data_IF_131340854582
#
_entry.id   IF_131340854582
#
_cell.length_a   1.000
_cell.length_b   1.000
_cell.length_c   1.000
_cell.angle_alpha   90.00
_cell.angle_beta   90.00
_cell.angle_gamma   90.00
#
_symmetry.space_group_name_H-M   'P 1'
#
loop_
_entity.id
_entity.type
_entity.pdbx_description
1 polymer ?
#
# COMPACT_ATOMS: atom_id res chain seq x y z
N UNK A 1 -50.13 14.52 -17.76
CA UNK A 1 -48.75 13.82 -17.36
C UNK A 1 -47.57 14.77 -18.69
N UNK A 2 -47.39 15.68 -17.18
CA UNK A 2 -45.89 16.64 -18.17
C UNK A 2 -44.62 15.46 -18.35
N UNK A 3 -44.10 15.11 -19.44
CA UNK A 3 -42.83 14.60 -19.39
C UNK A 3 -41.60 15.33 -18.80
N UNK A 4 -40.42 14.94 -18.26
CA UNK A 4 -39.50 15.60 -17.44
C UNK A 4 -39.17 15.96 -18.63
N UNK A 5 -38.87 17.36 -18.96
CA UNK A 5 -38.00 18.30 -20.23
C UNK A 5 -36.72 17.58 -20.26
N UNK A 6 -35.76 18.42 -21.84
CA UNK A 6 -34.95 17.63 -21.59
C UNK A 6 -33.91 17.85 -20.85
N UNK A 7 -33.69 19.41 -20.06
CA UNK A 7 -32.81 19.83 -19.12
C UNK A 7 -32.86 19.32 -17.64
N UNK A 8 -33.91 18.38 -17.46
CA UNK A 8 -33.83 17.37 -16.43
C UNK A 8 -33.12 16.07 -16.18
N UNK A 9 -32.90 15.66 -17.36
CA UNK A 9 -32.40 14.44 -17.58
C UNK A 9 -30.85 14.79 -17.87
N UNK A 10 -30.34 15.95 -18.60
CA UNK A 10 -29.41 16.74 -18.38
C UNK A 10 -28.37 16.92 -17.15
N UNK A 11 -29.45 17.76 -16.04
CA UNK A 11 -28.93 17.35 -15.29
C UNK A 11 -28.76 16.29 -14.01
N UNK A 12 -29.83 15.27 -14.31
CA UNK A 12 -29.31 14.20 -13.42
C UNK A 12 -28.15 13.67 -14.23
N UNK A 13 -27.44 13.35 -15.64
CA UNK A 13 -27.12 13.10 -16.04
C UNK A 13 -25.53 13.33 -15.53
N UNK A 14 -25.27 15.26 -15.06
CA UNK A 14 -24.43 15.67 -14.77
C UNK A 14 -24.03 15.39 -13.15
N UNK A 15 -25.35 14.95 -12.79
CA UNK A 15 -25.12 14.68 -11.59
C UNK A 15 -24.40 12.89 -10.77
N UNK A 16 -24.61 12.16 -11.87
CA UNK A 16 -24.09 10.86 -11.69
C UNK A 16 -22.66 10.72 -11.73
N UNK A 17 -21.82 10.07 -10.81
CA UNK A 17 -20.47 9.69 -10.68
C UNK A 17 -20.35 9.05 -11.88
N UNK A 18 -19.08 9.63 -12.70
CA UNK A 18 -18.91 8.66 -14.13
C UNK A 18 -17.80 7.42 -13.76
N UNK A 19 -18.80 6.01 -12.93
CA UNK A 19 -17.73 4.95 -12.55
C UNK A 19 -17.65 4.20 -13.76
N UNK A 20 -16.58 3.36 -13.99
CA UNK A 20 -16.50 2.74 -14.98
C UNK A 20 -17.20 1.25 -14.73
N UNK A 21 -17.16 1.17 -13.34
CA UNK A 21 -18.31 -0.33 -12.95
C UNK A 21 -18.19 -0.01 -11.29
N UNK A 22 -19.35 0.03 -11.25
CA UNK A 22 -19.65 -0.38 -9.34
C UNK A 22 -19.08 -1.24 -8.82
N UNK A 23 -18.76 -0.44 -7.50
CA UNK A 23 -17.71 -1.55 -6.84
C UNK A 23 -18.37 -3.02 -6.56
N UNK A 24 -18.39 -3.94 -6.51
CA UNK A 24 -18.52 -5.37 -6.61
C UNK A 24 -18.27 -5.82 -4.68
N UNK A 25 -19.19 -6.84 -4.08
CA UNK A 25 -18.70 -7.31 -3.47
C UNK A 25 -18.25 -8.34 -3.51
N UNK A 26 -16.73 -8.76 -4.11
CA UNK A 26 -16.50 -10.22 -4.18
C UNK A 26 -15.97 -11.65 -3.36
N UNK A 27 -16.47 -10.77 -1.80
CA UNK A 27 -15.93 -11.79 -0.54
C UNK A 27 -14.80 -11.95 -0.59
N UNK A 28 -13.88 -11.23 -1.55
CA UNK A 28 -12.32 -11.38 -0.84
C UNK A 28 -11.84 -9.93 -1.47
N UNK A 29 -10.87 -9.83 -0.55
CA UNK A 29 -9.80 -8.77 -0.92
C UNK A 29 -8.68 -8.80 -0.06
N UNK A 30 -7.44 -7.73 -1.03
CA UNK A 30 -5.96 -8.01 -0.74
C UNK A 30 -5.35 -7.04 0.39
N UNK A 31 -4.32 -7.10 1.24
CA UNK A 31 -3.89 -6.13 1.88
C UNK A 31 -1.81 -6.51 1.99
N UNK A 32 -1.28 -5.38 1.88
CA UNK A 32 -0.41 -5.17 2.05
C UNK A 32 0.25 -4.84 2.94
N UNK A 33 0.84 -5.68 3.98
CA UNK A 33 1.88 -4.64 5.04
C UNK A 33 3.22 -4.47 4.13
N UNK A 34 3.59 -3.48 5.11
CA UNK A 34 5.20 -2.80 4.16
C UNK A 34 5.77 -2.35 5.78
N UNK A 35 7.13 -3.00 6.09
CA UNK A 35 8.00 -2.49 7.02
C UNK A 35 9.38 -1.44 6.95
N UNK A 36 10.08 -1.07 7.36
CA UNK A 36 10.96 -0.36 6.95
C UNK A 36 12.03 -0.86 5.82
N UNK A 37 13.10 -0.92 4.92
CA UNK A 37 13.69 -1.00 3.85
C UNK A 37 14.71 -2.39 4.33
N UNK A 38 15.26 -1.93 5.65
CA UNK A 38 16.34 -2.63 6.24
C UNK A 38 15.54 -4.00 7.04
N UNK A 39 14.99 -4.26 6.94
CA UNK A 39 14.35 -5.75 7.47
C UNK A 39 13.95 -6.80 7.04
N UNK A 40 14.68 -8.22 7.65
CA UNK A 40 14.40 -9.37 6.92
C UNK A 40 13.09 -9.90 7.23
N UNK A 41 12.64 -11.02 6.45
CA UNK A 41 11.36 -11.73 6.26
C UNK A 41 10.93 -12.17 7.78
N UNK A 42 11.96 -12.78 8.43
CA UNK A 42 11.53 -12.84 9.73
C UNK A 42 11.16 -12.09 10.67
N UNK A 43 11.32 -10.62 10.48
CA UNK A 43 11.12 -9.57 11.71
C UNK A 43 10.10 -9.47 10.72
N UNK A 44 9.34 -9.06 9.05
CA UNK A 44 8.04 -8.77 8.91
C UNK A 44 6.67 -9.81 8.89
N UNK A 45 7.27 -11.09 9.10
CA UNK A 45 6.38 -12.68 10.02
C UNK A 45 5.99 -12.07 11.59
N UNK A 46 7.34 -11.64 12.36
CA UNK A 46 6.81 -11.53 13.48
C UNK A 46 5.71 -9.90 13.48
N UNK A 47 6.07 -9.21 12.72
CA UNK A 47 4.89 -7.32 12.90
C UNK A 47 3.75 -7.87 12.16
N UNK A 48 3.73 -8.73 11.55
CA UNK A 48 2.43 -8.91 10.72
C UNK A 48 1.58 -9.75 12.25
N UNK A 49 2.04 -10.52 13.43
CA UNK A 49 1.18 -10.96 14.14
C UNK A 49 0.19 -10.28 14.47
N UNK A 50 -0.11 -9.46 15.22
CA UNK A 50 -1.07 -8.84 15.69
C UNK A 50 -1.96 -8.51 14.37
N UNK A 51 -2.10 -8.22 13.03
CA UNK A 51 -2.83 -8.40 12.04
C UNK A 51 -3.42 -10.01 11.78
N UNK A 52 -3.11 -10.77 11.82
CA UNK A 52 -3.54 -11.74 11.68
C UNK A 52 -4.74 -12.08 12.59
N UNK A 53 -3.91 -11.85 14.03
CA UNK A 53 -4.98 -11.81 15.27
C UNK A 53 -6.52 -11.18 14.84
N UNK A 54 -6.42 -9.47 14.64
CA UNK A 54 -6.70 -8.75 14.08
C UNK A 54 -8.06 -9.60 12.74
N UNK A 55 -7.72 -10.39 11.96
CA UNK A 55 -7.81 -11.06 11.36
C UNK A 55 -8.53 -12.29 11.48
N UNK A 56 -8.13 -12.97 12.51
CA UNK A 56 -8.39 -14.25 13.13
C UNK A 56 -9.84 -14.04 14.11
N UNK A 57 -10.01 -13.02 14.49
CA UNK A 57 -11.08 -11.94 15.75
C UNK A 57 -11.77 -11.61 14.91
N UNK A 58 -11.54 -11.42 13.97
CA UNK A 58 -13.40 -10.55 12.83
C UNK A 58 -14.00 -11.72 12.44
N UNK A 59 -15.31 -12.02 12.73
CA UNK A 59 -16.07 -12.86 12.77
C UNK A 59 -16.30 -13.34 11.45
N UNK A 60 -16.26 -12.37 10.38
CA UNK A 60 -17.03 -12.11 8.82
C UNK A 60 -15.29 -12.75 8.05
N UNK A 61 -14.50 -12.82 8.38
CA UNK A 61 -13.02 -13.74 7.97
C UNK A 61 -13.88 -14.82 8.29
N UNK A 62 -13.20 -15.59 6.83
CA UNK A 62 -13.13 -16.81 6.42
C UNK A 62 -11.75 -17.67 6.17
N UNK A 63 -11.22 -16.98 5.88
CA UNK A 63 -9.84 -17.75 5.31
C UNK A 63 -9.15 -16.15 5.52
N UNK A 64 -7.53 -16.35 6.15
CA UNK A 64 -6.60 -15.36 5.82
C UNK A 64 -5.34 -16.12 5.91
N UNK A 65 -4.70 -16.15 3.91
CA UNK A 65 -3.48 -16.04 4.08
C UNK A 65 -2.23 -15.16 3.61
N UNK A 66 -1.23 -15.19 4.72
CA UNK A 66 -0.09 -14.39 5.05
C UNK A 66 1.35 -14.49 4.39
N UNK A 67 1.51 -14.14 3.01
CA UNK A 67 3.10 -14.66 2.50
C UNK A 67 3.60 -13.43 2.76
N UNK A 68 4.95 -13.38 3.50
CA UNK A 68 5.92 -12.07 4.31
C UNK A 68 7.58 -12.56 3.04
N UNK A 69 7.39 -11.80 2.71
CA UNK A 69 8.97 -11.88 2.08
C UNK A 69 8.10 -11.26 0.34
N UNK A 70 6.63 -10.85 0.01
CA UNK A 70 6.62 -10.60 -1.05
C UNK A 70 5.55 -9.14 -0.79
N UNK A 71 5.36 -8.46 -2.26
CA UNK A 71 6.11 -8.95 -3.58
C UNK A 71 8.02 -8.20 -2.90
N UNK A 72 7.97 -7.81 -1.88
CA UNK A 72 9.53 -7.34 -1.56
C UNK A 72 9.91 -7.71 -0.14
N UNK A 73 11.12 -8.17 -0.27
CA UNK A 73 11.55 -8.93 1.27
C UNK A 73 10.94 -7.89 2.58
N UNK A 74 11.05 -7.16 2.34
CA UNK A 74 9.86 -6.28 3.81
C UNK A 74 9.25 -5.77 3.21
N UNK A 75 7.58 -6.38 2.16
CA UNK A 75 6.82 -6.29 2.40
C UNK A 75 6.10 -7.95 3.07
N UNK A 76 4.42 -7.79 3.04
CA UNK A 76 3.60 -9.06 2.97
C UNK A 76 2.64 -8.63 2.54
N UNK A 77 2.34 -9.90 1.43
CA UNK A 77 0.85 -10.01 0.72
C UNK A 77 0.36 -10.76 1.49
N UNK A 78 -1.26 -10.07 1.91
CA UNK A 78 -2.28 -10.88 2.90
C UNK A 78 -3.45 -11.23 1.74
N UNK A 79 -3.87 -11.92 1.42
CA UNK A 79 -5.11 -12.82 0.93
C UNK A 79 -6.22 -13.03 1.59
N UNK A 80 -7.50 -12.09 2.07
CA UNK A 80 -8.21 -12.17 2.90
C UNK A 80 -9.64 -12.80 2.07
N UNK A 81 -10.52 -13.61 2.58
CA UNK A 81 -11.50 -14.17 1.91
C UNK A 81 -12.62 -13.95 3.20
N UNK A 82 -13.84 -13.55 2.59
CA UNK A 82 -15.15 -13.40 3.87
C UNK A 82 -16.18 -14.15 3.65
N UNK A 83 -16.38 -14.80 4.74
CA UNK A 83 -18.11 -15.58 4.32
C UNK A 83 -19.18 -15.33 3.66
N UNK A 84 -19.79 -15.95 3.57
CA UNK A 84 -20.79 -15.82 2.18
C UNK A 84 -21.45 -14.56 2.87
N UNK A 85 -21.94 -13.61 1.66
CA UNK A 85 -22.99 -12.40 1.71
C UNK A 85 -24.27 -12.40 2.55
N UNK A 86 -24.45 -14.24 2.73
CA UNK A 86 -25.90 -14.49 3.67
C UNK A 86 -25.49 -14.82 5.14
N UNK A 87 -24.04 -14.84 5.93
CA UNK A 87 -23.65 -15.48 6.33
C UNK A 87 -23.30 -14.07 6.94
N UNK A 88 -22.82 -12.70 6.60
CA UNK A 88 -22.52 -11.67 7.06
C UNK A 88 -23.47 -10.54 7.24
N UNK A 89 -23.34 -10.24 7.81
CA UNK A 89 -24.29 -8.34 8.47
C UNK A 89 -23.76 -7.52 7.70
N UNK A 90 -22.04 -7.36 7.54
CA UNK A 90 -21.31 -5.73 6.62
C UNK A 90 -20.94 -6.07 5.65
N UNK A 91 -20.92 -5.09 4.54
CA UNK A 91 -20.06 -5.04 3.16
C UNK A 91 -19.11 -5.63 3.41
N UNK A 92 -17.85 -6.03 2.27
CA UNK A 92 -16.87 -6.09 1.70
C UNK A 92 -16.09 -4.79 2.60
N UNK A 93 -16.69 -3.38 1.74
CA UNK A 93 -16.14 -2.29 1.70
C UNK A 93 -16.08 -1.88 3.47
N UNK A 94 -17.10 -2.19 4.38
CA UNK A 94 -17.30 -1.88 5.70
C UNK A 94 -16.24 -2.53 6.49
N UNK A 95 -16.04 -3.99 6.15
CA UNK A 95 -15.22 -4.88 6.69
C UNK A 95 -13.82 -4.61 6.53
N UNK A 96 -13.37 -3.95 5.05
CA UNK A 96 -12.00 -3.49 5.18
C UNK A 96 -11.87 -2.52 5.64
N UNK A 97 -12.42 -1.66 5.97
CA UNK A 97 -12.25 -0.10 6.08
C UNK A 97 -11.90 -0.12 8.10
N UNK A 98 -12.69 -0.97 8.31
CA UNK A 98 -12.40 -1.46 9.77
C UNK A 98 -11.12 -2.27 10.07
N UNK A 99 -10.85 -2.76 8.99
CA UNK A 99 -9.43 -4.01 9.20
C UNK A 99 -8.49 -2.87 8.94
N UNK A 100 -8.52 -1.89 7.79
CA UNK A 100 -7.65 -0.98 7.78
C UNK A 100 -7.55 -0.28 8.83
N UNK A 101 -8.61 0.51 9.74
CA UNK A 101 -8.64 1.69 10.68
C UNK A 101 -7.99 0.60 12.07
N UNK A 102 -8.66 -0.75 12.37
CA UNK A 102 -7.32 -1.59 13.46
C UNK A 102 -5.69 -1.65 12.99
N UNK A 103 -5.84 -1.75 11.95
CA UNK A 103 -4.50 -2.21 11.07
C UNK A 103 -3.08 -0.81 11.50
N UNK A 104 -4.03 0.45 11.47
CA UNK A 104 -3.09 1.54 11.67
C UNK A 104 -2.73 1.94 13.23
N UNK A 105 -3.04 0.67 14.19
CA UNK A 105 -2.51 0.84 15.83
C UNK A 105 -1.35 -0.20 15.83
N UNK A 106 -0.74 -0.60 14.65
CA UNK A 106 0.31 -1.53 14.57
C UNK A 106 1.69 -0.44 14.19
N UNK A 107 2.94 -0.31 14.92
CA UNK A 107 3.29 0.52 14.42
C UNK A 107 4.61 -0.22 13.75
N UNK A 108 4.75 -1.15 13.87
CA UNK A 108 6.05 -2.04 13.44
C UNK A 108 5.53 -2.01 11.75
N UNK A 109 4.16 -2.35 11.04
CA UNK A 109 4.85 -2.50 10.10
C UNK A 109 2.73 -1.57 9.35
N UNK A 110 3.09 -0.85 7.98
CA UNK A 110 2.15 0.17 8.00
C UNK A 110 1.21 -1.28 6.94
N UNK A 111 0.14 -1.25 7.10
CA UNK A 111 -0.91 -2.51 6.91
C UNK A 111 -2.28 -1.22 6.11
N UNK A 112 -2.08 -1.86 4.70
CA UNK A 112 -3.04 -1.39 4.09
C UNK A 112 -4.03 -2.48 2.98
N UNK A 113 -5.16 -2.64 3.25
CA UNK A 113 -6.36 -3.39 2.26
C UNK A 113 -6.26 -2.40 1.42
N UNK A 114 -6.90 -3.29 0.11
CA UNK A 114 -7.60 -2.91 -1.09
C UNK A 114 -8.49 -4.01 -1.82
N UNK A 115 -9.37 -3.38 -2.53
CA UNK A 115 -10.39 -4.71 -2.91
C UNK A 115 -9.64 -4.62 -4.16
N UNK A 116 -10.26 -5.68 -4.90
CA UNK A 116 -9.53 -6.29 -6.30
C UNK A 116 -10.12 -5.40 -7.42
N UNK A 117 -9.52 -4.78 -8.35
CA UNK A 117 -9.71 -4.36 -9.46
C UNK A 117 -10.98 -4.65 -9.57
N UNK A 118 -11.70 -4.16 -10.39
CA UNK A 118 -12.89 -4.37 -11.01
C UNK A 118 -12.94 -4.93 -12.71
N UNK A 119 -11.93 -4.55 -13.15
CA UNK A 119 -11.71 -4.58 -14.42
C UNK A 119 -10.21 -4.68 -14.17
N UNK A 120 -9.79 -6.06 -14.79
CA UNK A 120 -8.43 -6.17 -15.32
C UNK A 120 -7.75 -5.81 -16.30
N UNK A 121 -6.97 -4.15 -16.28
CA UNK A 121 -6.66 -3.73 -16.90
C UNK A 121 -5.16 -4.16 -17.18
N UNK A 122 -4.65 -5.02 -16.88
CA UNK A 122 -3.57 -5.59 -16.81
C UNK A 122 -2.17 -4.50 -16.11
N UNK A 123 -2.33 -3.88 -15.77
CA UNK A 123 -1.54 -3.08 -14.52
C UNK A 123 -1.61 -3.40 -12.98
N UNK A 124 -0.66 -3.76 -12.82
CA UNK A 124 -0.94 -4.39 -11.33
C UNK A 124 0.07 -3.17 -10.36
N UNK A 125 -1.04 -2.75 -9.82
CA UNK A 125 -0.46 -1.49 -9.11
C UNK A 125 -1.79 -1.03 -8.43
N UNK A 126 -1.72 0.32 -7.92
CA UNK A 126 -2.36 1.55 -7.56
C UNK A 126 -3.10 2.22 -8.29
N UNK A 127 -4.35 2.91 -8.69
CA UNK A 127 -4.74 3.31 -9.42
C UNK A 127 -4.51 4.68 -10.22
N UNK A 128 -3.37 5.06 -9.17
CA UNK A 128 -3.26 6.23 -9.75
C UNK A 128 -1.64 6.22 -9.92
N UNK A 129 -0.43 6.62 -10.61
CA UNK A 129 0.79 6.52 -10.86
C UNK A 129 0.98 7.74 -10.71
N UNK A 130 2.14 8.01 -9.98
CA UNK A 130 2.57 9.70 -10.27
C UNK A 130 4.37 9.22 -10.51
N UNK A 131 4.87 9.94 -11.53
CA UNK A 131 6.86 9.65 -11.93
C UNK A 131 7.28 11.04 -11.97
N UNK A 132 8.22 11.18 -10.77
CA UNK A 132 8.81 12.39 -10.99
C UNK A 132 10.33 11.89 -11.06
N UNK A 133 10.89 12.61 -12.13
CA UNK A 133 12.10 12.46 -12.63
C UNK A 133 12.95 13.56 -12.33
N UNK A 134 13.93 13.26 -12.71
CA UNK A 134 15.25 14.61 -12.52
C UNK A 134 16.31 14.31 -12.80
N UNK A 135 17.22 15.12 -13.65
CA UNK A 135 18.87 15.03 -14.39
C UNK A 135 19.43 15.20 -12.70
N UNK A 136 18.89 15.83 -11.59
CA UNK A 136 20.14 16.10 -10.21
C UNK A 136 20.26 14.86 -9.54
N UNK A 137 20.71 14.87 -8.44
CA UNK A 137 21.43 13.71 -7.67
C UNK A 137 19.81 13.19 -6.65
N UNK A 138 20.19 11.99 -6.68
CA UNK A 138 19.10 11.29 -6.10
C UNK A 138 18.16 11.89 -4.20
N UNK A 139 19.22 12.38 -4.12
CA UNK A 139 19.18 13.17 -2.67
C UNK A 139 18.28 14.47 -2.76
N UNK A 140 17.89 15.08 -4.12
CA UNK A 140 17.03 16.19 -4.47
C UNK A 140 15.53 15.84 -4.74
N UNK A 141 15.84 14.50 -5.63
CA UNK A 141 14.59 14.04 -5.69
C UNK A 141 13.38 13.69 -4.55
N UNK A 142 14.68 13.15 -3.46
CA UNK A 142 13.92 12.36 -2.28
C UNK A 142 13.11 13.40 -1.20
N UNK A 143 13.77 14.55 -1.31
CA UNK A 143 13.53 15.74 -0.65
C UNK A 143 11.80 16.58 -1.51
N UNK A 144 11.99 16.28 -2.90
CA UNK A 144 10.69 17.09 -3.28
C UNK A 144 9.54 15.93 -3.32
N UNK A 145 10.01 14.36 -3.52
CA UNK A 145 9.19 14.03 -3.66
C UNK A 145 8.77 13.35 -2.57
N UNK A 146 9.37 13.55 -0.82
CA UNK A 146 8.59 13.29 0.28
C UNK A 146 7.89 14.44 0.43
N UNK A 147 8.04 15.93 0.37
CA UNK A 147 7.27 16.73 0.27
C UNK A 147 6.00 16.86 -0.68
N UNK A 148 5.92 16.22 -1.99
CA UNK A 148 4.85 15.76 -2.72
C UNK A 148 3.87 14.47 -1.81
N UNK A 149 4.59 13.91 -1.72
CA UNK A 149 3.92 13.12 -0.76
C UNK A 149 2.84 13.21 0.89
N UNK A 150 3.95 14.09 1.24
CA UNK A 150 3.39 15.08 2.47
C UNK A 150 1.78 15.91 2.11
N UNK A 151 1.84 16.45 0.90
CA UNK A 151 1.03 17.55 0.34
C UNK A 151 -0.31 16.19 -0.10
N UNK A 152 0.33 15.10 -0.54
CA UNK A 152 -0.71 14.24 -0.63
C UNK A 152 -1.85 14.18 0.27
N UNK A 153 -0.94 13.68 1.29
CA UNK A 153 -1.46 12.79 2.74
C UNK A 153 -2.21 13.92 3.09
N UNK A 154 -1.93 15.62 3.40
CA UNK A 154 -2.75 16.32 3.68
C UNK A 154 -3.65 16.31 3.10
N UNK A 155 -4.34 16.69 1.73
CA UNK A 155 -5.14 16.81 1.14
C UNK A 155 -6.29 16.57 1.06
N UNK A 156 -6.07 14.94 2.41
CA UNK A 156 -7.31 14.05 2.54
C UNK A 156 -8.19 13.25 1.53
N UNK A 157 -7.52 13.38 0.36
CA UNK A 157 -8.17 12.91 -0.87
C UNK A 157 -7.49 11.63 -1.62
N UNK A 158 -6.64 10.90 -0.65
CA UNK A 158 -5.98 10.03 -0.94
C UNK A 158 -6.45 8.90 0.30
N UNK A 159 -6.76 7.58 0.36
CA UNK A 159 -6.96 6.51 1.05
C UNK A 159 -5.71 6.17 1.34
N UNK A 160 -4.75 5.99 0.60
CA UNK A 160 -3.55 5.31 0.67
C UNK A 160 -2.06 6.53 -0.26
N UNK A 161 -1.02 6.45 0.33
CA UNK A 161 -0.15 7.00 -0.71
C UNK A 161 1.38 6.51 -0.74
N UNK A 162 2.21 6.17 -1.41
CA UNK A 162 3.18 5.23 -0.99
C UNK A 162 4.63 5.92 -2.23
N UNK A 163 5.55 6.12 -1.68
CA UNK A 163 6.51 6.49 -2.22
C UNK A 163 7.50 5.40 -2.51
N UNK A 164 8.45 5.29 -3.76
CA UNK A 164 8.93 4.12 -3.91
C UNK A 164 10.61 4.07 -3.52
N UNK A 165 10.90 5.42 -3.81
CA UNK A 165 12.54 6.23 -3.40
C UNK A 165 12.30 5.94 -1.80
N UNK A 166 13.17 5.04 -1.03
CA UNK A 166 13.19 5.44 0.33
C UNK A 166 14.82 4.95 0.21
N UNK A 167 15.44 6.37 1.45
CA UNK A 167 16.66 5.98 2.08
C UNK A 167 16.72 5.76 3.47
N UNK A 168 16.02 4.73 3.73
CA UNK A 168 15.75 4.16 5.05
C UNK A 168 17.17 2.74 5.13
N UNK A 169 17.56 2.46 4.24
CA UNK A 169 18.78 1.89 4.25
C UNK A 169 19.78 1.99 4.64
N UNK A 170 20.25 1.46 5.76
CA UNK A 170 21.67 2.05 6.56
C UNK A 170 22.91 1.16 5.33
N UNK A 171 23.64 2.27 4.86
CA UNK A 171 25.05 1.77 4.17
C UNK A 171 25.65 2.09 4.93
N UNK A 172 27.15 1.25 4.62
CA UNK A 172 28.58 0.86 4.99
C UNK A 172 28.99 1.58 4.21
N UNK A 173 29.95 2.40 4.80
CA UNK A 173 30.70 2.79 3.71
C UNK A 173 32.33 2.89 4.27
N UNK A 174 33.40 1.66 3.82
CA UNK A 174 34.53 2.01 4.08
C UNK A 174 35.50 2.60 3.62
N UNK A 175 35.82 3.23 4.26
CA UNK A 175 36.88 4.33 3.62
C UNK A 175 38.61 3.92 4.06
N UNK A 176 38.98 3.67 2.93
CA UNK A 176 40.62 3.24 3.15
C UNK A 176 41.18 4.23 3.10
N UNK A 177 42.66 3.94 4.23
CA UNK A 177 42.82 5.36 4.25
C UNK A 177 44.45 4.58 3.29
N UNK A 178 44.35 5.05 2.59
CA UNK A 178 46.12 4.72 1.25
C UNK A 178 47.41 4.51 2.27
N UNK A 179 47.45 6.04 2.31
CA UNK A 179 49.37 6.20 2.84
C UNK A 179 49.22 4.87 4.47
N UNK A 180 48.09 5.02 5.27
CA UNK A 180 48.66 3.73 6.53
C UNK A 180 48.38 2.73 5.76
N UNK A 181 47.76 2.39 4.97
CA UNK A 181 47.53 0.93 4.04
C UNK A 181 49.32 0.92 3.30
N UNK A 182 49.66 1.44 2.87
CA UNK A 182 50.81 1.75 2.12
C UNK A 182 52.27 1.66 3.17
N UNK A 183 52.46 2.27 4.59
CA UNK A 183 52.89 2.14 5.64
C UNK A 183 53.20 0.64 5.86
N UNK A 184 51.85 0.15 6.05
CA UNK A 184 52.04 -1.65 6.32
C UNK A 184 52.39 -2.42 5.51
N UNK A 185 52.96 -2.19 3.83
CA UNK A 185 53.03 -2.90 2.99
C UNK A 185 51.76 -3.28 2.36
N UNK A 186 51.12 -3.21 2.54
CA UNK A 186 49.56 -3.39 1.86
C UNK A 186 49.41 -3.05 0.75
N UNK A 187 49.37 -3.27 -0.57
CA UNK A 187 49.15 -3.06 -2.12
C UNK A 187 47.72 -3.20 -2.48
N UNK A 188 47.31 -2.11 -2.87
CA UNK A 188 45.96 -1.96 -3.70
C UNK A 188 45.62 -2.65 -4.73
N UNK A 189 45.48 -3.57 -5.35
CA UNK A 189 45.35 -4.19 -6.48
C UNK A 189 43.86 -4.17 -6.39
#
# INVERSE_FOLDING_TARGET
>A
HSFPTRRSSDLLFKSLSSELTPPEDKGAFLAIGSAPSNVNVDYVQAAMAPYQEILTNTPEVQFAMTISGAPNTNQSLNVITLKDWKERSKSQTAILNELNAKAKAIPEVSVQGFSFPEIETGEQGPPIGFVISTSQEYGDLAKVAGKFLEDMQKSGKFVYTNLDLKFDTAQMRIKIDREKAGSYGITMQ
#
